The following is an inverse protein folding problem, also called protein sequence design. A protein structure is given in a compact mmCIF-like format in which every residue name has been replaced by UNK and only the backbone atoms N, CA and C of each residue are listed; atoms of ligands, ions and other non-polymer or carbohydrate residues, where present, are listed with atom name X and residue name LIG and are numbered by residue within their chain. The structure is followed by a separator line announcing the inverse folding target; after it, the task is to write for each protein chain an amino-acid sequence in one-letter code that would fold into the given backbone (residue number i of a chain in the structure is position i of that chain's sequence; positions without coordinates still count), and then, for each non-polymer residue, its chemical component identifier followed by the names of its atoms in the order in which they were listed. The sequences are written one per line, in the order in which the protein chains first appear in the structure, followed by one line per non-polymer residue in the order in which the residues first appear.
data_IF_674412331349
#
_entry.id   IF_674412331349
#
_cell.length_a   1.000
_cell.length_b   1.000
_cell.length_c   1.000
_cell.angle_alpha   90.00
_cell.angle_beta   90.00
_cell.angle_gamma   90.00
#
_symmetry.space_group_name_H-M   'P 1'
#
loop_
_entity.id
_entity.type
_entity.pdbx_description
1 polymer ?
#
# COMPACT_ATOMS: atom_id res chain seq x y z
N UNK A 1 -4.43 7.88 -14.64
CA UNK A 1 -5.28 7.89 -13.36
C UNK A 1 -5.22 9.58 -13.01
N UNK A 2 -4.63 10.89 -13.29
CA UNK A 2 -4.23 11.75 -13.29
C UNK A 2 -5.48 12.41 -13.86
N UNK A 3 -5.82 12.13 -15.14
CA UNK A 3 -6.96 12.57 -16.02
C UNK A 3 -8.61 12.10 -15.52
N UNK A 4 -8.25 11.20 -15.04
CA UNK A 4 -9.59 10.45 -14.61
C UNK A 4 -9.82 10.99 -12.94
N UNK A 5 -9.05 11.08 -12.22
CA UNK A 5 -9.57 11.79 -11.11
C UNK A 5 -9.63 13.65 -11.39
N UNK A 6 -9.01 14.34 -12.47
CA UNK A 6 -9.40 15.63 -12.55
C UNK A 6 -11.22 15.89 -12.71
N UNK A 7 -11.89 14.56 -13.87
CA UNK A 7 -13.07 14.39 -14.45
C UNK A 7 -13.81 14.15 -13.27
N UNK A 8 -13.28 13.00 -12.35
CA UNK A 8 -14.20 13.06 -10.72
C UNK A 8 -14.20 14.39 -9.82
N UNK A 9 -12.95 15.26 -9.91
CA UNK A 9 -13.29 16.13 -8.93
C UNK A 9 -13.83 17.36 -9.76
N UNK A 10 -14.21 17.69 -11.02
CA UNK A 10 -15.04 18.55 -11.48
C UNK A 10 -16.80 18.12 -11.92
N UNK A 11 -16.90 16.91 -11.59
CA UNK A 11 -18.39 16.04 -11.57
C UNK A 11 -18.09 14.97 -10.55
N UNK A 12 -18.36 15.23 -9.47
CA UNK A 12 -18.23 14.06 -8.31
C UNK A 12 -19.28 13.12 -8.18
N UNK A 13 -19.12 11.50 -8.71
CA UNK A 13 -19.99 10.61 -8.43
C UNK A 13 -20.12 10.18 -7.05
N UNK A 14 -21.32 9.27 -7.03
CA UNK A 14 -21.61 9.05 -5.31
C UNK A 14 -20.70 7.97 -4.59
N UNK A 15 -19.94 7.46 -5.49
CA UNK A 15 -18.67 6.78 -4.97
C UNK A 15 -17.77 6.36 -6.40
N UNK A 16 -16.53 5.88 -5.79
CA UNK A 16 -15.64 5.46 -7.08
C UNK A 16 -15.02 3.73 -6.60
N UNK A 17 -15.45 2.99 -7.78
CA UNK A 17 -14.80 1.77 -7.37
C UNK A 17 -13.74 1.78 -8.87
N UNK A 18 -12.27 1.27 -7.77
CA UNK A 18 -11.31 0.97 -9.06
C UNK A 18 -11.07 -0.49 -8.75
N UNK A 19 -10.96 -1.16 -9.75
CA UNK A 19 -10.64 -2.11 -10.51
C UNK A 19 -9.82 -2.58 -11.96
N UNK A 20 -8.96 -3.59 -11.79
CA UNK A 20 -8.61 -3.60 -12.67
C UNK A 20 -9.32 -4.97 -13.73
N UNK A 21 -9.09 -4.65 -14.96
CA UNK A 21 -9.56 -5.60 -16.13
C UNK A 21 -8.15 -6.62 -16.21
N UNK A 22 -7.60 -6.77 -16.12
CA UNK A 22 -6.54 -7.61 -16.45
C UNK A 22 -6.49 -9.16 -15.82
N UNK A 23 -6.27 -10.43 -16.09
CA UNK A 23 -6.99 -11.30 -16.04
C UNK A 23 -5.79 -12.15 -14.74
N UNK A 24 -4.44 -11.32 -14.95
CA UNK A 24 -3.30 -12.03 -13.84
C UNK A 24 -3.50 -11.33 -12.42
N UNK A 25 -4.39 -9.99 -12.24
CA UNK A 25 -4.16 -9.30 -10.97
C UNK A 25 -4.72 -7.61 -11.17
N UNK A 26 -4.92 -6.85 -9.89
CA UNK A 26 -4.74 -5.52 -9.98
C UNK A 26 -3.95 -5.27 -10.59
N UNK A 27 -2.74 -5.05 -9.47
CA UNK A 27 -2.03 -4.20 -10.08
C UNK A 27 -0.01 -4.39 -9.74
N UNK A 28 0.77 -5.07 -10.16
CA UNK A 28 1.65 -5.77 -9.50
C UNK A 28 2.74 -4.90 -9.58
N UNK A 29 2.73 -3.69 -9.65
CA UNK A 29 4.19 -2.72 -9.30
C UNK A 29 3.78 -1.86 -10.06
N UNK A 30 5.41 -1.03 -10.51
CA UNK A 30 5.65 0.04 -11.70
C UNK A 30 6.19 -0.93 -12.82
N UNK A 31 6.50 -0.53 -13.75
CA UNK A 31 7.00 -1.07 -15.06
C UNK A 31 8.36 -0.72 -14.76
N UNK A 32 8.68 -1.87 -14.20
CA UNK A 32 10.50 -1.61 -14.03
C UNK A 32 11.54 -1.60 -15.45
N UNK A 33 10.57 -1.57 -16.37
CA UNK A 33 11.26 -1.35 -17.36
C UNK A 33 11.61 0.24 -17.45
N UNK A 34 10.45 1.09 -17.29
CA UNK A 34 10.65 2.12 -16.60
C UNK A 34 12.20 3.29 -16.25
N UNK A 35 12.09 2.33 -14.95
CA UNK A 35 13.53 2.48 -14.27
C UNK A 35 14.83 2.28 -15.04
N UNK A 36 14.66 1.67 -15.97
CA UNK A 36 16.21 1.39 -16.53
C UNK A 36 16.48 2.17 -17.60
N UNK A 37 17.79 2.63 -17.24
CA UNK A 37 18.15 3.94 -17.81
C UNK A 37 18.00 5.39 -17.49
N UNK A 38 17.40 5.23 -16.15
CA UNK A 38 17.36 6.55 -15.21
C UNK A 38 18.65 6.83 -14.45
N UNK A 39 19.74 8.30 -14.77
CA UNK A 39 20.92 7.92 -14.06
C UNK A 39 20.67 9.26 -13.46
N UNK A 40 19.61 10.01 -13.73
CA UNK A 40 19.28 11.28 -13.04
C UNK A 40 18.61 11.45 -11.79
N UNK A 41 19.05 11.57 -10.35
CA UNK A 41 18.11 11.77 -9.91
C UNK A 41 16.89 12.67 -9.61
N UNK A 42 17.30 14.05 -10.28
CA UNK A 42 16.41 14.63 -10.12
C UNK A 42 14.92 14.30 -10.75
N UNK A 43 15.13 13.66 -12.30
CA UNK A 43 14.33 12.76 -13.17
C UNK A 43 13.39 11.62 -11.77
N UNK A 44 14.11 11.24 -11.12
CA UNK A 44 13.41 10.08 -10.36
C UNK A 44 12.96 10.39 -9.07
N UNK A 45 13.16 11.99 -8.98
CA UNK A 45 12.16 12.39 -8.15
C UNK A 45 11.31 13.12 -8.42
N UNK A 46 11.37 13.95 -9.44
CA UNK A 46 10.07 14.75 -10.48
C UNK A 46 8.74 13.60 -10.51
N UNK A 47 9.19 11.72 -10.57
CA UNK A 47 8.35 11.28 -11.20
C UNK A 47 7.95 10.79 -10.00
N UNK A 48 8.62 10.60 -8.82
CA UNK A 48 8.00 10.14 -7.71
C UNK A 48 7.09 11.23 -7.17
N UNK A 49 7.35 12.34 -7.37
CA UNK A 49 6.95 13.61 -6.36
C UNK A 49 5.30 13.68 -7.09
N UNK A 50 5.36 13.40 -8.89
CA UNK A 50 4.46 13.58 -9.47
C UNK A 50 3.37 12.54 -9.28
N UNK A 51 3.33 11.00 -8.85
CA UNK A 51 3.32 9.98 -8.91
C UNK A 51 2.24 9.98 -7.22
N UNK A 52 3.24 10.72 -5.74
CA UNK A 52 2.60 10.68 -4.82
C UNK A 52 1.35 12.05 -5.12
N UNK A 53 1.23 13.27 -5.64
CA UNK A 53 0.64 14.30 -6.00
C UNK A 53 -0.79 13.15 -6.76
N UNK A 54 -0.51 11.98 -7.57
CA UNK A 54 -1.74 11.73 -7.88
C UNK A 54 -2.17 10.37 -7.06
N UNK A 55 -1.60 10.28 -6.20
CA UNK A 55 -1.91 8.81 -5.05
C UNK A 55 -2.86 9.79 -4.03
N UNK A 56 -1.97 10.69 -3.49
CA UNK A 56 -2.31 11.63 -2.59
C UNK A 56 -3.85 12.13 -2.97
N UNK A 57 -4.13 12.86 -4.32
CA UNK A 57 -5.49 12.93 -4.54
C UNK A 57 -6.81 12.11 -4.76
N UNK A 58 -6.10 10.87 -5.05
CA UNK A 58 -7.34 9.86 -4.81
C UNK A 58 -7.38 9.41 -3.52
N UNK A 59 -6.79 10.03 -2.30
CA UNK A 59 -6.69 9.60 -1.27
C UNK A 59 -7.70 10.64 -0.31
N UNK A 60 -7.89 12.09 -0.70
CA UNK A 60 -8.45 12.96 -1.14
C UNK A 60 -9.63 13.06 -1.52
N UNK A 61 -10.10 12.69 -2.36
CA UNK A 61 -11.35 12.17 -2.73
C UNK A 61 -12.45 12.40 -2.37
N UNK A 62 -13.38 13.05 -2.40
CA UNK A 62 -14.50 13.64 -1.50
C UNK A 62 -15.64 12.65 -1.41
N UNK A 63 -15.59 11.43 -2.30
CA UNK A 63 -16.52 10.56 -2.34
C UNK A 63 -15.67 9.15 -1.96
N UNK A 64 -16.87 8.21 -1.36
CA UNK A 64 -16.15 7.20 -1.07
C UNK A 64 -15.46 6.35 -2.28
N UNK A 65 -14.40 5.93 -1.75
CA UNK A 65 -13.23 5.30 -2.58
C UNK A 65 -12.88 3.74 -2.51
N UNK A 66 -12.89 2.94 -3.23
CA UNK A 66 -12.87 0.97 -2.91
C UNK A 66 -12.15 0.72 -3.96
N UNK A 67 -10.94 -0.18 -3.86
CA UNK A 67 -9.91 -1.14 -4.18
C UNK A 67 -11.03 -2.63 -4.62
N UNK A 68 -10.52 -2.66 -5.74
CA UNK A 68 -11.39 -4.15 -5.76
C UNK A 68 -10.67 -5.77 -6.32
N UNK A 69 -9.59 -5.95 -5.45
CA UNK A 69 -8.60 -6.54 -5.67
C UNK A 69 -8.73 -7.91 -5.89
N UNK A 70 -8.20 -8.45 -7.30
CA UNK A 70 -7.74 -9.99 -7.32
C UNK A 70 -6.43 -10.55 -7.75
N UNK A 71 -6.19 -11.42 -7.68
CA UNK A 71 -4.89 -11.78 -8.01
C UNK A 71 -3.64 -11.31 -7.22
N UNK A 72 -2.68 -10.58 -7.72
CA UNK A 72 -1.73 -10.00 -7.56
C UNK A 72 -1.97 -8.14 -7.40
N UNK A 73 -1.82 -8.02 -5.97
CA UNK A 73 -1.70 -6.16 -5.94
C UNK A 73 -0.37 -5.68 -4.85
N UNK A 74 0.32 -5.46 -5.51
CA UNK A 74 1.87 -5.50 -5.30
C UNK A 74 2.67 -4.08 -5.59
N UNK A 75 3.60 -3.75 -4.52
CA UNK A 75 4.63 -2.24 -4.81
C UNK A 75 3.37 -1.30 -4.90
N UNK A 76 3.25 -0.28 -6.23
CA UNK A 76 2.91 0.52 -6.70
C UNK A 76 0.99 0.50 -6.67
N UNK A 77 0.83 -0.76 -6.39
CA UNK A 77 -0.54 -1.30 -6.54
C UNK A 77 -1.21 -1.55 -5.40
N UNK A 78 -0.55 -1.70 -4.07
CA UNK A 78 -0.37 -1.98 -3.53
C UNK A 78 -1.01 -0.28 -2.51
N UNK A 79 0.12 0.29 -2.95
CA UNK A 79 0.17 1.95 -2.60
C UNK A 79 -1.41 2.71 -3.04
N UNK A 80 -1.58 2.78 -4.02
CA UNK A 80 -2.70 2.89 -4.52
C UNK A 80 -4.11 2.49 -3.90
N UNK A 81 -3.93 0.78 -3.79
CA UNK A 81 -4.79 0.05 -3.32
C UNK A 81 -5.21 0.95 -1.48
N UNK A 82 -4.07 1.53 -0.75
CA UNK A 82 -3.72 2.30 0.36
C UNK A 82 -4.64 3.46 0.55
N UNK A 83 -4.60 4.01 -0.99
CA UNK A 83 -5.16 5.31 -0.76
C UNK A 83 -6.45 5.52 -1.14
N UNK A 84 -7.34 4.00 -1.67
CA UNK A 84 -8.53 4.12 -1.20
C UNK A 84 -9.21 3.94 0.09
N UNK A 85 -10.28 3.96 0.79
CA UNK A 85 -11.12 4.37 2.24
C UNK A 85 -11.21 2.78 2.29
N UNK A 86 -11.56 1.68 1.17
CA UNK A 86 -12.22 0.72 1.44
C UNK A 86 -11.46 -0.34 0.48
N UNK A 87 -11.12 -1.38 0.60
CA UNK A 87 -10.27 -3.10 0.26
C UNK A 87 -10.84 -3.45 0.00
N UNK A 88 -11.74 -4.09 -1.14
CA UNK A 88 -12.68 -5.24 -1.14
C UNK A 88 -11.85 -6.87 -2.10
N UNK A 89 -11.44 -7.66 -1.28
CA UNK A 89 -10.73 -8.96 -1.85
C UNK A 89 -11.41 -9.77 -2.51
N UNK A 90 -10.75 -10.67 -3.58
CA UNK A 90 -11.04 -11.89 -4.15
C UNK A 90 -10.20 -13.26 -2.87
N UNK A 91 -10.73 -13.99 -2.75
CA UNK A 91 -10.14 -15.44 -2.12
C UNK A 91 -8.52 -15.38 -2.70
N UNK A 92 -8.46 -15.23 -3.73
CA UNK A 92 -7.17 -15.51 -4.26
C UNK A 92 -5.91 -14.51 -4.42
N UNK A 93 -6.61 -13.59 -3.71
CA UNK A 93 -5.66 -11.88 -3.64
C UNK A 93 -4.17 -11.97 -2.90
N UNK A 94 -3.04 -11.61 -3.38
CA UNK A 94 -1.89 -11.40 -2.84
C UNK A 94 -1.54 -10.27 -2.81
N UNK A 95 -1.18 -9.57 -1.22
CA UNK A 95 -0.80 -7.96 -1.47
C UNK A 95 0.49 -8.43 -0.82
N UNK A 96 1.74 -7.19 -1.06
CA UNK A 96 3.49 -6.98 -1.04
C UNK A 96 4.03 -6.09 -1.13
N UNK A 97 5.07 -6.01 -0.55
CA UNK A 97 6.14 -4.72 -1.02
C UNK A 97 6.99 -5.48 -2.11
N UNK A 98 7.78 -5.45 -2.85
CA UNK A 98 8.89 -6.20 -3.50
C UNK A 98 9.83 -6.20 -3.61
N UNK A 99 9.94 -4.41 -3.38
CA UNK A 99 10.95 -3.07 -4.11
C UNK A 99 11.99 -4.16 -3.40
N UNK A 100 12.20 -4.22 -2.13
CA UNK A 100 13.20 -4.42 -1.23
C UNK A 100 14.10 -5.25 -2.36
N UNK A 101 13.28 -6.68 -3.12
CA UNK A 101 14.30 -7.66 -3.82
C UNK A 101 14.95 -6.89 -5.01
N UNK A 102 14.70 -5.56 -5.31
CA UNK A 102 15.08 -4.67 -6.39
C UNK A 102 16.52 -3.80 -5.67
N UNK A 103 16.09 -3.46 -4.33
CA UNK A 103 17.26 -2.58 -3.51
C UNK A 103 16.60 -1.20 -3.88
N UNK A 104 15.22 -1.68 -4.00
CA UNK A 104 14.22 -0.33 -3.50
C UNK A 104 13.43 -0.20 -2.15
N UNK A 105 12.10 0.95 -2.19
CA UNK A 105 11.68 0.70 -1.07
C UNK A 105 10.28 1.61 -1.89
N UNK A 106 8.77 1.05 -1.26
CA UNK A 106 7.35 2.02 -1.60
C UNK A 106 7.75 2.93 -1.57
N UNK A 107 7.59 4.04 -2.80
CA UNK A 107 7.90 5.31 -3.22
C UNK A 107 6.13 6.20 -3.62
N UNK A 108 5.00 5.39 -3.02
CA UNK A 108 3.98 6.05 -3.40
C UNK A 108 2.95 6.47 -2.05
N UNK A 109 4.05 6.77 -0.84
CA UNK A 109 3.51 6.22 0.57
C UNK A 109 2.99 5.31 1.29
N UNK A 110 3.13 4.30 0.65
CA UNK A 110 2.77 2.69 0.79
C UNK A 110 3.52 2.60 2.75
N UNK A 111 4.73 3.50 2.64
CA UNK A 111 5.53 3.50 3.79
C UNK A 111 5.01 3.96 5.28
N UNK A 112 3.78 4.83 4.70
CA UNK A 112 3.34 5.46 5.65
C UNK A 112 1.84 5.26 6.13
N UNK A 113 1.09 4.98 4.72
CA UNK A 113 -0.08 4.00 4.87
C UNK A 113 -0.56 2.82 5.58
N UNK A 114 0.56 2.06 4.77
CA UNK A 114 0.55 0.65 5.86
C UNK A 114 0.92 0.80 7.41
N UNK A 115 1.72 0.93 8.04
CA UNK A 115 2.34 1.17 9.38
C UNK A 115 0.67 1.84 10.02
N UNK A 116 0.09 3.01 9.18
CA UNK A 116 -0.96 3.47 9.76
C UNK A 116 -2.59 2.86 10.09
N UNK A 117 -2.08 1.66 9.00
CA UNK A 117 -3.73 0.83 8.82
C UNK A 117 -3.86 -0.25 9.59
N UNK A 118 -2.16 -1.01 9.07
CA UNK A 118 -1.94 -2.64 10.44
C UNK A 118 -0.96 -2.36 11.33
N UNK A 119 -1.02 -3.38 12.38
CA UNK A 119 0.35 -3.24 12.47
C UNK A 119 1.20 -2.98 12.15
N UNK A 120 2.34 -1.75 12.73
CA UNK A 120 3.18 -1.37 12.42
C UNK A 120 4.16 -2.20 11.82
N UNK A 121 4.54 -3.23 13.04
CA UNK A 121 5.68 -4.56 13.51
C UNK A 121 5.23 -5.22 11.93
N UNK A 122 4.33 -5.48 11.80
CA UNK A 122 3.56 -6.58 10.25
C UNK A 122 3.72 -5.34 9.10
N UNK A 123 3.64 -4.59 9.21
CA UNK A 123 3.78 -3.65 8.02
C UNK A 123 5.24 -3.50 7.65
N UNK A 124 5.96 -3.33 8.44
CA UNK A 124 7.99 -3.12 8.13
C UNK A 124 7.74 -3.82 8.03
N UNK A 125 7.51 -5.61 8.56
CA UNK A 125 8.31 -7.20 8.34
C UNK A 125 8.25 -7.42 6.79
N UNK A 126 6.47 -6.78 6.75
CA UNK A 126 6.02 -7.16 4.81
C UNK A 126 6.99 -6.53 3.61
N UNK A 127 7.23 -4.96 4.25
CA UNK A 127 8.19 -4.15 3.62
C UNK A 127 9.65 -4.74 3.62
N UNK A 128 10.15 -5.07 4.45
CA UNK A 128 11.67 -5.44 4.97
C UNK A 128 11.82 -6.54 3.92
N UNK A 129 10.90 -7.54 3.94
CA UNK A 129 11.60 -9.16 4.12
C UNK A 129 10.58 -9.01 2.07
N UNK A 130 9.63 -8.25 1.52
CA UNK A 130 8.93 -8.29 0.39
C UNK A 130 8.00 -9.81 0.29
N UNK A 131 7.67 -10.32 1.87
CA UNK A 131 7.14 -11.23 1.61
C UNK A 131 5.34 -10.79 0.78
N UNK A 132 4.54 -11.63 0.32
CA UNK A 132 3.40 -11.77 0.03
C UNK A 132 2.67 -12.07 1.18
N UNK A 133 0.85 -11.13 1.05
CA UNK A 133 -0.06 -12.13 2.51
C UNK A 133 -1.14 -12.46 1.72
N UNK A 134 -1.71 -13.38 2.21
CA UNK A 134 -3.11 -14.11 0.92
C UNK A 134 -4.40 -12.87 1.64
N UNK A 135 -5.20 -13.14 1.00
CA UNK A 135 -6.62 -12.27 1.33
C UNK A 135 -6.96 -12.53 2.76
N UNK A 136 -6.62 -13.83 3.15
CA UNK A 136 -7.09 -14.31 4.92
C UNK A 136 -6.61 -13.58 5.67
N UNK A 137 -5.14 -13.81 5.27
CA UNK A 137 -4.58 -12.80 6.83
C UNK A 137 -4.09 -11.42 6.50
N UNK A 138 -4.33 -10.86 5.38
CA UNK A 138 -4.85 -9.81 4.88
C UNK A 138 -6.39 -8.80 5.80
N UNK A 139 -6.86 -9.62 5.63
CA UNK A 139 -8.51 -9.70 6.16
C UNK A 139 -8.10 -9.81 7.59
N UNK A 140 -7.60 -10.40 8.16
CA UNK A 140 -6.92 -10.66 9.59
C UNK A 140 -6.33 -9.47 10.04
N UNK A 141 -5.10 -8.93 9.42
CA UNK A 141 -4.45 -7.73 9.50
C UNK A 141 -5.56 -6.72 9.44
N UNK A 142 -6.62 -6.64 9.12
CA UNK A 142 -6.91 -5.00 8.79
C UNK A 142 -6.71 -4.53 7.61
N UNK A 143 -6.04 -5.53 6.71
CA UNK A 143 -5.60 -4.26 5.00
C UNK A 143 -7.07 -4.69 4.49
N UNK A 144 -7.32 -5.56 4.41
CA UNK A 144 -8.73 -5.68 3.47
C UNK A 144 -9.87 -5.14 4.73
N UNK A 145 -10.95 -4.60 3.99
CA UNK A 145 -12.36 -4.70 4.15
C UNK A 145 -12.97 -5.98 4.46
N UNK A 146 -13.45 -6.63 3.02
CA UNK A 146 -14.08 -7.85 3.02
C UNK A 146 -13.40 -8.43 2.17
N UNK A 147 -13.60 -9.91 2.41
CA UNK A 147 -13.43 -10.96 1.17
C UNK A 147 -14.29 -10.97 0.37
N UNK A 148 -14.80 -11.29 -0.36
CA UNK A 148 -15.81 -11.92 -1.41
C UNK A 148 -15.38 -12.82 -2.59
N UNK A 149 -16.28 -13.99 -3.17
CA UNK A 149 -15.97 -14.73 -4.34
C UNK A 149 -16.29 -13.67 -5.07
N UNK A 150 -15.56 -13.96 -6.86
CA UNK A 150 -15.71 -13.21 -7.93
C UNK A 150 -17.04 -12.69 -7.99
N UNK A 151 -17.77 -13.83 -8.23
CA UNK A 151 -19.03 -13.40 -8.73
C UNK A 151 -19.82 -11.86 -7.77
N UNK A 152 -19.34 -11.92 -6.37
CA UNK A 152 -19.94 -11.09 -5.61
C UNK A 152 -19.34 -9.69 -5.33
N UNK A 153 -17.89 -10.11 -5.93
CA UNK A 153 -16.64 -8.83 -5.38
C UNK A 153 -17.55 -7.49 -5.56
N UNK A 154 -18.13 -7.60 -6.73
CA UNK A 154 -18.77 -5.97 -7.36
C UNK A 154 -19.62 -5.53 -6.11
N UNK A 155 -20.76 -6.31 -5.57
CA UNK A 155 -22.16 -6.16 -4.98
C UNK A 155 -21.34 -5.75 -3.78
N UNK A 156 -19.96 -6.62 -3.12
CA UNK A 156 -19.35 -5.99 -2.06
C UNK A 156 -19.06 -4.68 -2.18
N UNK A 157 -18.25 -4.32 -3.15
CA UNK A 157 -17.72 -3.25 -3.09
C UNK A 157 -18.77 -1.63 -3.36
N UNK A 158 -19.82 -2.35 -4.00
CA UNK A 158 -20.69 -1.51 -3.90
C UNK A 158 -21.48 -0.90 -2.81
N UNK A 159 -21.85 -2.13 -1.58
CA UNK A 159 -21.92 -2.01 -0.89
C UNK A 159 -20.99 -1.02 0.41
N UNK A 160 -19.54 -1.47 -0.17
CA UNK A 160 -18.18 -0.46 0.72
C UNK A 160 -18.51 0.82 -0.06
N UNK A 161 -19.04 1.21 -1.14
CA UNK A 161 -19.07 2.94 -1.52
C UNK A 161 -20.27 3.60 -1.06
N UNK A 162 -21.03 2.50 -0.86
CA UNK A 162 -22.04 3.52 -0.08
C UNK A 162 -22.03 3.19 1.22
N UNK A 163 -21.04 3.01 1.78
CA UNK A 163 -20.93 2.65 3.19
C UNK A 163 -22.18 1.56 3.97
N UNK A 164 -22.67 1.06 3.78
CA UNK A 164 -23.22 -0.44 3.77
C UNK A 164 -22.30 -1.36 4.68
N UNK A 165 -21.30 -1.58 3.91
CA UNK A 165 -20.01 -2.34 4.60
C UNK A 165 -19.39 -1.82 5.48
N UNK A 166 -19.27 -2.76 6.87
CA UNK A 166 -19.06 -2.45 7.95
C UNK A 166 -16.88 -2.69 7.91
N UNK A 167 -15.90 -0.84 7.49
CA UNK A 167 -14.77 -1.32 7.60
C UNK A 167 -14.25 -2.09 9.10
N UNK A 168 -13.54 -3.03 8.61
CA UNK A 168 -12.61 -3.32 9.42
C UNK A 168 -12.48 -2.32 10.31
N UNK A 169 -11.99 -2.99 12.18
CA UNK A 169 -11.32 -2.29 12.79
C UNK A 169 -9.61 -2.07 12.72
N UNK A 170 -9.60 -0.64 12.76
CA UNK A 170 -7.89 -0.25 12.43
C UNK A 170 -7.81 0.64 13.63
N UNK A 171 -6.47 0.15 14.17
CA UNK A 171 -5.67 1.40 14.82
C UNK A 171 -6.30 0.61 16.10
N UNK A 172 -5.86 1.11 17.51
CA UNK A 172 -6.07 0.94 18.60
C UNK A 172 -4.65 1.03 19.63
N UNK A 173 -4.93 1.10 20.80
CA UNK A 173 -4.04 1.66 21.64
C UNK A 173 -2.69 0.79 21.36
N UNK A 174 -2.42 -0.10 20.81
CA UNK A 174 -0.73 -0.67 20.85
C UNK A 174 -0.60 -0.51 19.68
N UNK A 175 -1.45 0.03 18.37
CA UNK A 175 -0.42 0.54 17.41
C UNK A 175 -0.37 2.06 17.80
N UNK A 176 -1.09 2.50 17.67
CA UNK A 176 -0.95 4.16 18.62
C UNK A 176 0.48 4.54 19.35
N UNK A 177 0.20 3.33 20.41
CA UNK A 177 1.42 3.24 21.22
C UNK A 177 2.95 2.68 20.12
N UNK A 178 3.31 2.19 19.20
CA UNK A 178 4.03 1.81 18.22
C UNK A 178 4.42 2.64 17.81
N UNK A 179 3.36 3.16 17.13
CA UNK A 179 3.25 4.91 15.99
C UNK A 179 3.52 5.98 16.78
N UNK A 180 4.08 6.08 17.80
CA UNK A 180 4.71 7.06 18.85
C UNK A 180 6.21 7.40 18.30
N UNK A 181 6.26 8.58 18.71
CA UNK A 181 8.08 8.52 18.73
C UNK A 181 8.98 7.63 19.35
N UNK A 182 8.65 7.45 20.47
CA UNK A 182 9.22 6.42 21.53
C UNK A 182 9.11 5.33 20.52
N UNK A 183 7.82 4.78 20.62
CA UNK A 183 7.60 3.40 20.09
C UNK A 183 8.17 2.88 18.90
N UNK A 184 7.93 3.51 17.85
CA UNK A 184 8.71 3.84 16.58
C UNK A 184 10.39 3.66 17.05
N UNK A 185 11.08 4.20 17.74
CA UNK A 185 13.01 4.29 18.27
C UNK A 185 13.22 3.20 18.41
N UNK A 186 12.20 2.53 19.42
CA UNK A 186 12.69 1.68 19.85
C UNK A 186 12.54 0.57 19.20
N UNK A 187 11.25 0.33 18.42
CA UNK A 187 11.35 -1.18 17.21
C UNK A 187 12.35 -0.76 16.19
N UNK A 188 12.63 0.73 15.76
CA UNK A 188 13.31 0.88 14.47
C UNK A 188 14.58 0.34 15.30
N UNK A 189 15.05 0.61 16.34
CA UNK A 189 16.30 0.09 16.76
C UNK A 189 16.51 -1.47 16.80
N UNK A 190 16.11 -2.33 17.10
CA UNK A 190 15.80 -3.51 16.89
C UNK A 190 15.22 -4.26 15.23
N UNK A 191 15.07 -3.50 14.90
CA UNK A 191 14.92 -3.74 13.47
C UNK A 191 15.99 -3.73 12.56
N UNK A 192 16.74 -2.67 13.13
CA UNK A 192 18.31 -2.20 12.55
C UNK A 192 19.04 -3.65 12.70
N UNK A 193 18.90 -4.01 14.00
CA UNK A 193 19.80 -4.74 14.71
C UNK A 193 19.82 -6.15 14.08
N UNK A 194 18.73 -6.91 13.64
CA UNK A 194 17.87 -7.71 12.79
C UNK A 194 18.57 -7.75 11.44
N UNK A 195 18.36 -6.68 11.07
CA UNK A 195 18.47 -6.46 9.28
C UNK A 195 19.79 -6.33 8.90
N UNK A 196 20.77 -6.18 9.81
CA UNK A 196 22.22 -5.91 9.69
C UNK A 196 22.97 -6.65 9.60
N UNK A 197 22.61 -8.22 10.15
CA UNK A 197 22.60 -9.45 10.26
C UNK A 197 22.54 -10.49 9.03
N UNK A 198 21.18 -9.71 8.04
CA UNK A 198 20.91 -10.39 7.44
C UNK A 198 21.23 -9.94 5.86
N UNK A 199 21.48 -8.51 6.28
CA UNK A 199 21.16 -7.49 4.51
C UNK A 199 22.43 -6.24 5.25
N UNK A 200 23.62 -6.72 5.53
CA UNK A 200 24.45 -5.25 5.24
C UNK A 200 24.47 -4.00 4.66
N UNK A 201 24.36 -3.22 5.29
CA UNK A 201 24.03 -1.51 4.51
C UNK A 201 24.94 -1.98 3.27
N UNK A 202 26.59 -1.87 3.33
CA UNK A 202 26.80 -1.77 2.51
C UNK A 202 26.83 -2.61 1.04
N UNK A 203 25.92 -3.34 1.11
CA UNK A 203 25.26 -4.18 -0.06
C UNK A 203 23.95 -4.44 -0.31
N UNK A 204 23.09 -3.58 0.90
CA UNK A 204 21.72 -3.70 0.63
C UNK A 204 21.00 -2.56 1.50
N UNK A 205 21.31 -1.05 0.87
CA UNK A 205 21.20 0.15 1.62
C UNK A 205 19.51 0.15 1.78
N UNK A 206 18.57 -0.76 1.01
CA UNK A 206 17.25 0.03 0.91
C UNK A 206 16.79 -0.26 1.97
N UNK A 207 16.71 -1.84 2.73
CA UNK A 207 16.52 -1.95 4.29
C UNK A 207 16.59 -0.76 5.28
N UNK A 208 17.99 -0.51 5.09
CA UNK A 208 18.18 0.23 6.34
C UNK A 208 17.32 2.09 6.02
N UNK A 209 17.35 2.41 5.14
CA UNK A 209 16.56 3.09 4.70
C UNK A 209 15.55 3.35 5.09
N UNK A 210 14.56 2.24 4.91
CA UNK A 210 13.35 2.12 5.20
C UNK A 210 12.90 2.29 6.39
N UNK A 211 13.67 1.66 7.36
CA UNK A 211 13.73 1.98 8.87
C UNK A 211 14.09 3.33 8.83
N UNK A 212 14.72 3.95 8.62
CA UNK A 212 14.59 5.48 9.20
C UNK A 212 13.94 6.16 8.61
N UNK A 213 13.52 5.74 7.48
CA UNK A 213 11.87 6.64 6.69
C UNK A 213 10.94 6.62 7.91
N UNK A 214 11.05 5.28 7.89
CA UNK A 214 9.43 4.79 9.07
C UNK A 214 9.90 5.77 10.52
N UNK A 215 10.95 5.45 10.74
CA UNK A 215 11.76 6.22 12.46
C UNK A 215 11.05 7.53 12.69
N UNK A 216 11.54 8.45 11.70
CA UNK A 216 10.92 9.60 10.94
C UNK A 216 9.60 9.94 11.17
#
# INVERSE_FOLDING_TARGET
LDDVLAKLEADPPKGLVLRSAKRSGFIAGADIGEFKGMTDAAEVEARLTKGNTIVDRLDRLAVPTVAVIHGYCLGGGLEIALACDSRVAVEDARFGFPEVMLGLHPGLGGTVRLPRLINPIEAMSMMLTGRNVRAGRAKSLGLVDAIAPERHVLAAATAAATGKLKKSKRGGMLIDLINSSYGRKLAAKRMRAETAKKAPIEHYPAPHALIDLWET
#
